data_IF_407675525443
#
_entry.id   IF_407675525443
#
_cell.length_a   1.000
_cell.length_b   1.000
_cell.length_c   1.000
_cell.angle_alpha   90.00
_cell.angle_beta   90.00
_cell.angle_gamma   90.00
#
_symmetry.space_group_name_H-M   'P 1'
#
loop_
_entity.id
_entity.type
_entity.pdbx_description
1 polymer ?
#
# COMPACT_ATOMS: atom_id res chain seq x y z
N UNK A 1 -28.76 -12.24 -23.42
CA UNK A 1 -29.51 -13.14 -21.43
C UNK A 1 -28.80 -12.53 -20.87
N UNK A 2 -29.13 -12.42 -19.82
CA UNK A 2 -27.95 -11.97 -18.40
C UNK A 2 -27.92 -13.28 -17.54
N UNK A 3 -27.95 -14.76 -18.01
CA UNK A 3 -28.16 -15.94 -17.44
C UNK A 3 -26.50 -16.42 -18.13
N UNK A 4 -26.02 -16.01 -19.17
CA UNK A 4 -24.84 -16.36 -19.51
C UNK A 4 -23.63 -15.56 -18.72
N UNK A 5 -23.12 -16.31 -17.47
CA UNK A 5 -21.83 -16.52 -16.81
C UNK A 5 -20.66 -16.75 -17.37
N UNK A 6 -19.97 -14.98 -17.53
CA UNK A 6 -18.28 -15.78 -18.51
C UNK A 6 -17.49 -16.40 -17.28
N UNK A 7 -17.16 -18.07 -17.79
CA UNK A 7 -16.15 -18.45 -16.71
C UNK A 7 -14.57 -18.12 -17.21
N UNK A 8 -14.16 -18.04 -16.82
CA UNK A 8 -12.56 -17.40 -17.05
C UNK A 8 -11.45 -18.38 -16.44
N UNK A 9 -10.63 -19.31 -16.83
CA UNK A 9 -9.51 -19.90 -16.56
C UNK A 9 -8.46 -18.99 -15.00
N UNK A 10 -8.60 -19.39 -14.38
CA UNK A 10 -7.92 -18.50 -13.34
C UNK A 10 -6.11 -19.48 -12.93
N UNK A 11 -5.20 -18.64 -12.49
CA UNK A 11 -3.85 -19.22 -11.84
C UNK A 11 -3.58 -18.89 -10.79
N UNK A 12 -3.26 -19.25 -9.75
CA UNK A 12 -3.24 -19.35 -8.40
C UNK A 12 -1.67 -19.11 -8.56
N UNK A 13 -0.92 -17.68 -8.18
CA UNK A 13 0.15 -16.76 -8.46
C UNK A 13 1.22 -16.85 -7.14
N UNK A 14 0.73 -16.67 -5.90
CA UNK A 14 1.08 -16.24 -4.90
C UNK A 14 0.00 -16.74 -3.72
N UNK A 15 0.09 -17.24 -2.76
CA UNK A 15 -0.96 -17.75 -1.17
C UNK A 15 -0.21 -16.81 0.23
N UNK A 16 -1.23 -16.58 0.78
CA UNK A 16 -0.85 -15.93 2.31
C UNK A 16 -1.33 -17.33 3.13
N UNK A 17 -0.98 -17.78 3.92
CA UNK A 17 -1.69 -18.87 4.33
C UNK A 17 -1.95 -17.88 5.35
N UNK A 18 -1.08 -17.02 6.63
CA UNK A 18 -1.32 -16.57 7.77
C UNK A 18 -3.07 -15.53 7.52
N UNK A 19 -3.09 -15.11 5.76
CA UNK A 19 -4.43 -14.11 6.05
C UNK A 19 -5.53 -15.00 4.78
N UNK A 20 -5.28 -16.30 4.53
CA UNK A 20 -5.77 -17.79 3.96
C UNK A 20 -6.49 -16.75 2.32
N UNK A 21 -5.38 -15.70 1.72
CA UNK A 21 -5.44 -14.89 0.54
C UNK A 21 -4.84 -15.77 -0.70
N UNK A 22 -5.07 -15.49 -1.45
CA UNK A 22 -4.75 -16.12 -2.73
C UNK A 22 -4.65 -15.05 -3.80
N UNK A 23 -3.62 -14.88 -4.68
CA UNK A 23 -3.25 -14.15 -5.57
C UNK A 23 -3.73 -14.80 -7.23
N UNK A 24 -4.73 -14.17 -7.50
CA UNK A 24 -5.21 -15.06 -8.83
C UNK A 24 -5.48 -14.61 -10.15
N UNK A 25 -4.67 -14.83 -10.88
CA UNK A 25 -4.50 -14.31 -12.37
C UNK A 25 -5.62 -14.69 -13.40
N UNK A 26 -5.75 -13.90 -14.32
CA UNK A 26 -7.19 -14.83 -15.30
C UNK A 26 -6.02 -14.33 -16.36
N UNK A 27 -6.46 -15.28 -17.56
CA UNK A 27 -6.18 -15.34 -18.81
C UNK A 27 -5.04 -16.41 -19.40
N UNK A 28 -4.15 -15.41 -20.27
CA UNK A 28 -3.45 -17.04 -20.86
C UNK A 28 -2.37 -16.97 -20.21
N UNK A 29 -1.89 -18.66 -19.94
CA UNK A 29 -0.69 -18.99 -19.19
C UNK A 29 0.43 -18.46 -19.43
N UNK A 30 1.17 -17.56 -18.71
CA UNK A 30 2.54 -17.30 -18.75
C UNK A 30 3.41 -17.93 -18.74
N UNK A 31 4.38 -18.51 -18.86
CA UNK A 31 5.62 -19.24 -18.90
C UNK A 31 5.49 -19.22 -17.34
N UNK A 32 5.46 -20.30 -16.11
CA UNK A 32 5.81 -20.47 -14.71
C UNK A 32 7.09 -19.62 -14.75
N UNK A 33 7.32 -18.30 -14.53
CA UNK A 33 8.18 -17.75 -13.75
C UNK A 33 7.89 -17.05 -12.55
N UNK A 34 8.50 -17.60 -11.37
CA UNK A 34 8.57 -16.77 -10.01
C UNK A 34 8.75 -15.06 -10.09
N UNK A 35 8.80 -14.64 -11.45
CA UNK A 35 8.79 -13.46 -11.83
C UNK A 35 8.11 -12.38 -11.64
N UNK A 36 8.66 -11.49 -10.45
CA UNK A 36 7.52 -10.73 -9.75
C UNK A 36 7.18 -10.89 -8.25
N UNK A 37 7.63 -12.07 -7.53
CA UNK A 37 6.88 -12.14 -6.30
C UNK A 37 8.25 -11.17 -5.17
N UNK A 38 7.39 -10.51 -4.47
CA UNK A 38 8.57 -9.76 -3.69
C UNK A 38 9.29 -10.73 -2.57
N UNK A 39 10.76 -10.48 -2.08
CA UNK A 39 11.73 -11.00 -1.65
C UNK A 39 12.25 -9.79 -0.72
N UNK A 40 12.22 -10.23 0.55
CA UNK A 40 13.52 -9.05 1.61
C UNK A 40 14.81 -8.67 1.13
N UNK A 41 15.40 -10.23 0.53
CA UNK A 41 16.47 -9.81 -0.11
C UNK A 41 17.09 -8.96 -1.23
N UNK A 42 15.92 -8.81 -1.81
CA UNK A 42 16.61 -7.94 -3.47
C UNK A 42 16.15 -6.35 -2.53
N UNK A 43 17.26 -5.97 -3.17
CA UNK A 43 18.03 -4.17 -2.40
C UNK A 43 16.40 -3.51 -2.68
N UNK A 44 16.30 -2.79 -1.67
CA UNK A 44 14.90 -1.57 -2.21
C UNK A 44 15.57 -0.50 -3.07
N UNK A 45 14.78 0.16 -3.99
CA UNK A 45 15.04 0.88 -4.97
C UNK A 45 13.69 2.00 -4.61
N UNK A 46 13.18 2.87 -4.55
CA UNK A 46 12.45 4.06 -3.96
C UNK A 46 11.73 4.66 -5.80
N UNK A 47 13.01 4.44 -6.69
CA UNK A 47 12.72 5.03 -7.80
C UNK A 47 12.71 3.83 -9.18
N UNK A 48 12.07 3.51 -9.32
CA UNK A 48 11.48 2.04 -10.09
C UNK A 48 10.45 2.74 -11.48
N UNK A 49 10.99 2.97 -12.82
CA UNK A 49 10.52 3.14 -14.02
C UNK A 49 9.49 1.60 -14.12
N UNK A 50 8.18 1.91 -13.76
CA UNK A 50 6.92 0.78 -14.49
C UNK A 50 7.03 0.81 -16.17
N UNK A 51 7.37 -0.58 -16.34
CA UNK A 51 6.64 -0.99 -17.58
C UNK A 51 5.32 -0.86 -17.25
N UNK A 52 4.47 -0.05 -18.71
CA UNK A 52 3.52 0.17 -18.56
C UNK A 52 1.92 -1.32 -18.76
N UNK A 53 2.32 -2.00 -17.92
CA UNK A 53 0.94 -3.05 -18.19
C UNK A 53 -0.23 -2.23 -17.90
N UNK A 54 -1.07 -2.18 -19.51
CA UNK A 54 -2.13 -1.83 -19.71
C UNK A 54 -3.23 -2.76 -18.58
N UNK A 55 -2.91 -2.36 -17.58
CA UNK A 55 -4.78 -3.01 -16.64
C UNK A 55 -5.58 -1.77 -15.79
N UNK A 56 -6.52 -2.18 -16.58
CA UNK A 56 -7.99 -1.77 -15.29
C UNK A 56 -7.83 -0.56 -14.52
N UNK A 57 -9.12 0.05 -14.63
CA UNK A 57 -9.81 1.37 -13.94
C UNK A 57 -9.86 0.98 -12.12
N UNK A 58 -8.60 0.16 -11.62
CA UNK A 58 -8.52 0.45 -10.06
C UNK A 58 -7.46 0.92 -10.61
N UNK A 59 -6.84 2.33 -10.10
CA UNK A 59 -5.22 2.57 -9.64
C UNK A 59 -4.21 1.25 -9.06
N UNK A 60 -4.62 0.57 -8.17
CA UNK A 60 -3.98 -0.11 -7.76
C UNK A 60 -3.32 -1.82 -8.71
N UNK A 61 -1.85 -2.00 -8.47
CA UNK A 61 -1.69 -2.98 -8.87
C UNK A 61 -2.04 -4.19 -7.78
N UNK A 62 -2.90 -5.24 -8.11
CA UNK A 62 -3.34 -6.36 -7.09
C UNK A 62 -1.91 -6.94 -6.87
N UNK A 63 -1.23 -7.27 -7.76
CA UNK A 63 0.07 -7.39 -6.88
C UNK A 63 0.95 -6.97 -5.10
N UNK A 64 0.81 -5.49 -6.25
CA UNK A 64 1.16 -4.73 -4.82
C UNK A 64 0.54 -4.60 -3.49
N UNK A 65 -0.67 -5.13 -3.95
CA UNK A 65 -1.61 -5.16 -3.09
C UNK A 65 -1.81 -6.04 -2.19
N UNK A 66 -1.83 -6.88 -2.84
CA UNK A 66 -1.44 -8.49 -1.66
C UNK A 66 0.10 -8.66 -0.88
N UNK A 67 1.23 -8.31 -1.56
CA UNK A 67 2.36 -8.17 -0.67
C UNK A 67 2.46 -6.89 -0.13
N UNK A 68 1.68 -5.70 -0.06
CA UNK A 68 1.49 -5.18 1.24
C UNK A 68 0.68 -5.96 2.23
N UNK A 69 -0.51 -6.17 1.89
CA UNK A 69 -1.55 -6.79 3.41
C UNK A 69 -0.68 -8.45 3.67
N UNK A 70 0.01 -9.23 2.61
CA UNK A 70 0.99 -9.61 2.97
C UNK A 70 2.05 -9.94 4.49
N UNK A 71 2.65 -8.69 3.87
CA UNK A 71 4.05 -7.88 4.64
C UNK A 71 3.21 -7.53 5.97
N UNK A 72 2.52 -6.75 6.07
CA UNK A 72 2.05 -6.23 7.17
C UNK A 72 0.76 -6.34 7.82
N UNK A 73 -0.12 -7.32 7.19
CA UNK A 73 -1.65 -7.55 7.53
C UNK A 73 -2.14 -6.83 7.38
N UNK A 74 -3.93 -7.32 7.78
CA UNK A 74 -4.80 -6.83 7.13
C UNK A 74 -5.54 -5.80 8.42
N UNK A 75 -5.13 -4.93 8.75
CA UNK A 75 -5.15 -3.68 9.43
C UNK A 75 -4.62 -2.14 9.06
N UNK A 76 -5.30 -1.28 9.65
CA UNK A 76 -5.09 0.18 9.19
C UNK A 76 -3.99 0.03 9.82
N UNK A 77 -3.06 0.62 9.59
CA UNK A 77 -1.54 1.24 10.45
C UNK A 77 -2.18 2.52 11.14
N UNK A 78 -3.00 3.10 10.87
CA UNK A 78 -3.24 4.21 11.90
C UNK A 78 -4.63 4.30 12.74
N UNK A 79 -5.12 3.11 12.65
CA UNK A 79 -6.73 3.00 13.32
C UNK A 79 -7.18 1.74 13.43
N UNK A 80 -8.21 1.05 14.37
CA UNK A 80 -8.49 -0.24 14.28
C UNK A 80 -9.25 -0.71 13.35
N UNK A 81 -9.51 -0.56 12.30
CA UNK A 81 -9.85 -0.63 10.63
C UNK A 81 -9.22 -1.89 10.50
N UNK A 82 -10.05 -3.22 10.22
CA UNK A 82 -9.81 -4.38 9.98
C UNK A 82 -10.61 -5.06 8.89
N UNK A 83 -11.50 -4.44 8.59
CA UNK A 83 -12.65 -4.59 7.71
C UNK A 83 -11.92 -4.91 6.15
N UNK A 84 -11.71 -6.11 5.45
CA UNK A 84 -10.80 -6.26 4.48
C UNK A 84 -11.52 -5.37 3.18
N UNK A 85 -12.74 -5.25 2.91
CA UNK A 85 -13.15 -4.48 1.75
C UNK A 85 -13.06 -3.08 2.54
N UNK A 86 -12.46 -3.01 2.90
CA UNK A 86 -12.24 -0.63 3.65
C UNK A 86 -10.86 -0.45 4.00
N UNK A 87 -10.40 -1.50 3.22
CA UNK A 87 -8.66 -1.59 3.37
C UNK A 87 -7.75 -1.35 2.12
N UNK A 88 -6.95 -0.89 2.09
CA UNK A 88 -6.14 -0.19 0.79
C UNK A 88 -4.58 -0.42 1.11
N UNK A 89 -4.27 -0.30 0.22
CA UNK A 89 -2.52 -0.56 0.18
C UNK A 89 -2.18 0.57 -0.83
N UNK A 90 -1.69 1.68 0.01
CA UNK A 90 -1.15 2.92 0.14
C UNK A 90 0.38 3.04 -0.26
N UNK A 91 0.25 3.31 -1.60
CA UNK A 91 2.12 4.01 -2.28
C UNK A 91 2.58 4.97 -0.61
N UNK A 92 3.75 5.26 -1.08
CA UNK A 92 4.03 6.21 0.39
C UNK A 92 4.64 7.04 -0.53
N UNK A 93 5.40 6.36 -1.47
CA UNK A 93 5.79 7.86 -2.97
C UNK A 93 4.84 6.97 -4.01
N UNK A 94 3.89 7.95 -4.47
CA UNK A 94 2.98 7.51 -5.60
C UNK A 94 3.63 6.87 -6.81
N UNK A 95 2.76 6.32 -7.59
CA UNK A 95 3.42 5.76 -9.00
C UNK A 95 3.52 7.22 -9.56
N UNK A 96 2.20 7.89 -9.64
CA UNK A 96 2.62 8.81 -10.70
C UNK A 96 3.99 9.63 -10.33
N UNK A 97 4.63 9.65 -9.35
CA UNK A 97 6.13 10.03 -8.94
C UNK A 97 7.28 9.02 -8.88
N UNK A 98 6.94 7.97 -9.98
CA UNK A 98 8.09 7.04 -10.14
C UNK A 98 8.36 6.28 -9.08
N UNK A 99 7.36 6.09 -8.07
CA UNK A 99 7.40 5.25 -6.60
C UNK A 99 7.42 3.90 -7.53
N UNK A 100 8.03 3.05 -6.56
CA UNK A 100 8.00 1.34 -7.32
C UNK A 100 7.05 0.77 -6.21
N UNK A 101 6.68 -0.43 -7.06
CA UNK A 101 5.66 -1.31 -6.63
C UNK A 101 6.36 -2.27 -5.13
N UNK A 102 7.30 -1.94 -4.87
CA UNK A 102 7.91 -2.87 -3.63
C UNK A 102 7.35 -2.46 -2.59
N UNK A 103 6.40 -3.76 -2.03
CA UNK A 103 5.64 -3.36 -0.77
C UNK A 103 6.12 -2.55 0.68
N UNK A 104 7.58 -2.53 0.70
CA UNK A 104 8.42 -1.74 1.34
C UNK A 104 7.61 -0.15 0.87
N UNK A 105 7.87 0.35 -0.01
CA UNK A 105 7.29 1.56 -0.36
C UNK A 105 5.78 1.63 -0.35
N UNK A 106 5.06 0.72 0.49
CA UNK A 106 3.27 0.54 0.68
C UNK A 106 3.34 0.65 2.44
N UNK A 107 2.06 0.85 2.43
CA UNK A 107 1.26 0.74 3.89
C UNK A 107 -0.28 0.47 3.76
N UNK A 108 -0.48 -0.17 4.87
CA UNK A 108 -2.27 -0.98 4.92
C UNK A 108 -2.79 0.60 5.40
N UNK A 109 -3.92 1.36 4.49
CA UNK A 109 -4.65 2.16 5.07
C UNK A 109 -6.27 1.88 5.26
N UNK A 110 -7.25 2.54 5.54
CA UNK A 110 -8.60 2.46 5.47
C UNK A 110 -8.64 3.50 4.41
N UNK A 111 -9.56 3.22 3.77
CA UNK A 111 -9.91 4.53 2.45
C UNK A 111 -10.11 5.91 3.20
N UNK A 112 -10.64 5.95 4.70
CA UNK A 112 -10.21 7.43 4.89
C UNK A 112 -8.83 8.07 5.08
N UNK A 113 -8.44 6.68 6.12
CA UNK A 113 -6.71 7.45 6.34
C UNK A 113 -5.48 7.39 5.04
N UNK A 114 -6.31 6.38 3.89
CA UNK A 114 -5.71 6.59 2.23
C UNK A 114 -5.80 7.99 1.70
N UNK A 115 -6.71 8.68 2.03
CA UNK A 115 -7.33 9.51 1.77
C UNK A 115 -6.57 10.99 1.92
N UNK A 116 -6.31 11.05 3.42
CA UNK A 116 -5.94 12.17 4.12
C UNK A 116 -4.01 11.91 4.23
N UNK A 117 -3.96 10.47 4.25
CA UNK A 117 -2.19 10.42 3.89
C UNK A 117 -1.40 10.79 2.24
N UNK A 118 -2.35 10.74 1.44
CA UNK A 118 -2.32 11.25 0.23
C UNK A 118 -2.39 12.77 0.24
N UNK A 119 -3.33 13.51 0.72
CA UNK A 119 -3.77 14.90 0.79
C UNK A 119 -2.87 15.78 1.97
N UNK A 120 -1.53 14.84 2.73
CA UNK A 120 -0.71 15.15 3.65
C UNK A 120 -1.41 15.94 4.77
N UNK A 121 -2.59 15.43 5.22
CA UNK A 121 -2.85 15.75 6.78
C UNK A 121 -2.14 14.85 7.60
N UNK A 122 -1.47 13.97 7.40
CA UNK A 122 -1.11 13.31 8.18
C UNK A 122 0.45 12.72 7.77
N UNK A 123 1.64 12.42 8.09
CA UNK A 123 2.45 11.54 7.61
C UNK A 123 3.22 10.69 8.46
N UNK A 124 4.03 9.87 8.50
CA UNK A 124 4.86 9.06 9.40
C UNK A 124 6.34 9.71 9.15
N UNK A 125 6.93 10.15 10.72
CA UNK A 125 8.19 10.49 11.04
C UNK A 125 9.09 9.62 10.41
N UNK A 126 10.10 9.51 9.58
CA UNK A 126 11.10 8.28 8.80
C UNK A 126 12.43 7.62 10.42
N UNK A 127 11.94 8.29 11.09
CA UNK A 127 13.10 7.81 12.29
C UNK A 127 12.45 7.31 13.31
N UNK A 128 10.98 7.88 14.02
CA UNK A 128 10.60 7.21 15.06
C UNK A 128 9.24 6.21 15.14
N UNK A 129 8.88 6.65 13.48
CA UNK A 129 8.02 6.26 12.75
C UNK A 129 6.30 6.60 13.63
N UNK A 130 6.63 7.65 14.57
CA UNK A 130 5.59 8.59 14.94
C UNK A 130 4.83 9.14 13.75
N UNK A 131 3.54 8.54 13.99
CA UNK A 131 2.32 9.67 13.48
C UNK A 131 2.41 11.21 13.56
N UNK A 132 2.43 12.04 12.45
CA UNK A 132 2.64 13.65 12.61
C UNK A 132 1.62 13.93 11.45
N UNK A 133 1.14 15.10 12.56
CA UNK A 133 -0.39 15.63 11.97
C UNK A 133 0.28 17.09 11.44
N UNK A 134 -1.01 17.97 10.24
CA UNK A 134 -0.30 19.53 9.99
C UNK A 134 -0.62 19.94 10.88
N UNK A 135 0.34 20.85 11.39
CA UNK A 135 0.01 22.27 12.47
C UNK A 135 -1.42 22.81 12.64
N UNK A 136 -1.81 22.90 11.12
CA UNK A 136 -2.97 24.21 10.84
C UNK A 136 -3.59 23.48 9.84
N UNK A 137 -3.89 21.83 10.13
CA UNK A 137 -4.11 21.07 9.89
C UNK A 137 -5.70 20.31 10.49
N UNK A 138 -6.20 19.33 10.33
CA UNK A 138 -7.33 18.54 10.85
C UNK A 138 -6.27 17.98 12.08
N UNK A 139 -7.40 18.03 13.10
CA UNK A 139 -6.64 17.37 14.32
C UNK A 139 -6.29 15.60 14.68
N UNK A 140 -5.60 15.10 15.19
CA UNK A 140 -5.60 14.10 15.35
C UNK A 140 -6.57 13.29 15.76
N UNK A 141 -7.54 13.31 16.47
CA UNK A 141 -9.55 13.23 16.97
C UNK A 141 -9.91 13.32 15.62
N UNK A 142 -9.74 14.69 15.15
CA UNK A 142 -10.91 14.39 13.89
C UNK A 142 -10.65 14.06 12.29
N UNK A 143 -9.25 13.17 12.45
CA UNK A 143 -8.73 12.02 11.29
C UNK A 143 -9.05 10.69 12.33
N UNK A 144 -9.71 10.33 12.84
CA UNK A 144 -9.71 9.35 14.19
C UNK A 144 -8.57 8.31 13.88
N UNK A 145 -7.04 8.80 14.06
CA UNK A 145 -5.97 8.21 14.43
C UNK A 145 -5.77 8.43 15.56
N UNK A 146 -6.24 6.83 15.68
CA UNK A 146 -6.06 6.45 17.02
C UNK A 146 -4.60 5.88 17.69
N UNK A 147 -3.82 5.31 17.02
CA UNK A 147 -2.25 4.71 17.16
C UNK A 147 -1.37 6.31 16.93
N UNK A 148 -0.41 6.10 17.78
CA UNK A 148 0.53 7.43 18.42
C UNK A 148 1.61 7.13 16.98
N UNK A 149 1.69 5.34 16.89
CA UNK A 149 3.15 5.26 15.97
C UNK A 149 2.86 3.88 14.95
N UNK A 150 3.46 3.54 14.07
CA UNK A 150 3.31 2.30 13.20
C UNK A 150 3.92 1.10 13.99
N UNK A 151 3.83 0.86 14.83
CA UNK A 151 5.43 0.31 15.41
C UNK A 151 4.33 -1.37 15.76
N UNK A 152 3.18 -1.28 15.52
CA UNK A 152 2.33 -2.38 16.18
C UNK A 152 1.93 -3.36 14.37
N UNK A 153 2.51 -2.80 13.40
CA UNK A 153 2.72 -3.02 12.45
C UNK A 153 3.32 -4.78 12.15
N UNK A 154 3.31 -5.47 11.42
CA UNK A 154 4.37 -7.25 11.17
C UNK A 154 6.10 -6.64 11.31
N UNK A 155 5.97 -5.80 10.33
CA UNK A 155 7.18 -5.35 9.87
C UNK A 155 6.91 -3.76 9.42
N UNK A 156 8.18 -2.91 8.84
CA UNK A 156 8.10 -1.27 9.18
C UNK A 156 8.30 -0.89 7.42
N UNK A 157 7.79 0.17 6.69
CA UNK A 157 8.04 0.28 5.46
C UNK A 157 9.40 1.01 5.61
N UNK A 158 9.71 1.02 4.34
CA UNK A 158 11.12 1.64 3.71
C UNK A 158 11.73 3.28 4.63
N UNK A 159 12.56 3.21 5.20
CA UNK A 159 13.08 4.89 5.57
C UNK A 159 13.22 5.69 4.39
N UNK A 160 13.74 5.55 3.91
CA UNK A 160 13.39 6.22 2.24
C UNK A 160 12.24 6.04 1.43
N UNK A 161 11.21 5.55 1.44
CA UNK A 161 10.29 6.22 1.34
C UNK A 161 9.29 7.24 2.19
N UNK A 162 9.64 7.09 3.31
CA UNK A 162 8.96 7.40 4.68
C UNK A 162 9.50 8.98 4.51
N UNK A 163 10.57 8.88 4.21
CA UNK A 163 11.47 10.31 4.03
C UNK A 163 11.16 11.01 3.01
N UNK A 164 10.73 10.17 2.12
CA UNK A 164 9.97 11.28 0.67
C UNK A 164 8.75 12.00 1.19
N UNK A 165 7.97 11.45 1.65
CA UNK A 165 6.75 11.95 2.16
C UNK A 165 7.04 12.39 3.36
N UNK A 166 7.33 12.73 3.47
CA UNK A 166 7.90 13.29 5.19
C UNK A 166 8.22 14.74 4.50
N UNK A 167 9.38 14.80 3.56
CA UNK A 167 9.49 16.00 2.82
C UNK A 167 8.55 17.02 2.51
N UNK A 168 7.94 16.26 1.60
CA UNK A 168 6.45 16.53 0.99
C UNK A 168 5.51 17.06 1.90
N UNK A 169 5.29 16.57 2.82
CA UNK A 169 4.64 17.08 4.25
C UNK A 169 5.27 17.96 4.66
N UNK A 170 6.37 18.61 4.97
CA UNK A 170 6.93 19.29 5.17
C UNK A 170 6.90 20.87 4.86
N UNK A 171 6.59 20.48 3.05
CA UNK A 171 6.61 21.26 2.29
C UNK A 171 5.33 22.11 1.91
N UNK A 172 3.98 21.22 2.31
CA UNK A 172 2.68 21.86 2.76
C UNK A 172 2.40 22.59 3.62
N UNK A 173 3.06 23.20 4.62
CA UNK A 173 3.82 23.75 5.51
C UNK A 173 3.41 25.30 5.47
N UNK A 174 4.08 25.60 3.89
CA UNK A 174 4.84 26.72 3.52
C UNK A 174 3.05 27.66 3.11
N UNK A 175 2.41 27.20 2.85
CA UNK A 175 0.89 27.24 1.63
C UNK A 175 0.01 27.52 2.75
#
# INVERSE_FOLDING_TARGET
DPTRRDVKKGFVRDWDDANQAFLIEFGKIPGYTKEGAFSEDIPFNLNQKRKRHHSSRSGNNPRFSFDVFKRYGHRCAVCSMQVEGLLTAAHIKPASENGTDDPRNGIPLCQNHHAAFETFFFTIHPGSYQIVTRENGPSKEALELVEEDIMKLKALPERMALQWHYRRFLRQKEL
#
